data_IF_277390685208
#
_entry.id   IF_277390685208
#
_cell.length_a   1.000
_cell.length_b   1.000
_cell.length_c   1.000
_cell.angle_alpha   90.00
_cell.angle_beta   90.00
_cell.angle_gamma   90.00
#
_symmetry.space_group_name_H-M   'P 1'
#
loop_
_entity.id
_entity.type
_entity.pdbx_description
1 polymer ?
#
# COMPACT_ATOMS: atom_id res chain seq x y z
N UNK A 1 -51.41 28.45 17.90
CA UNK A 1 -49.93 28.13 17.07
C UNK A 1 -48.54 28.67 18.68
N UNK A 2 -48.70 28.71 20.03
CA UNK A 2 -47.55 29.28 20.80
C UNK A 2 -48.05 28.21 22.30
N UNK A 3 -47.89 26.70 21.82
CA UNK A 3 -48.29 26.34 23.56
C UNK A 3 -46.33 25.99 23.44
N UNK A 4 -45.61 26.87 24.05
CA UNK A 4 -44.50 26.79 25.19
C UNK A 4 -43.93 25.59 24.98
N UNK A 5 -42.73 26.07 23.99
CA UNK A 5 -41.12 25.01 24.45
C UNK A 5 -41.00 25.11 25.62
N UNK A 6 -41.44 24.80 26.52
CA UNK A 6 -40.60 24.92 28.24
C UNK A 6 -40.30 23.81 28.68
N UNK A 7 -40.15 22.56 27.85
CA UNK A 7 -39.19 21.76 28.17
C UNK A 7 -37.86 22.56 28.39
N UNK A 8 -37.72 22.94 29.76
CA UNK A 8 -36.54 23.30 30.61
C UNK A 8 -35.90 22.14 30.55
N UNK A 9 -34.84 21.56 29.76
CA UNK A 9 -33.75 20.73 30.24
C UNK A 9 -33.16 21.00 30.90
N UNK A 10 -33.43 21.15 32.04
CA UNK A 10 -32.56 20.72 33.42
C UNK A 10 -31.69 19.58 33.20
N UNK A 11 -31.08 19.88 32.89
CA UNK A 11 -29.62 19.04 32.47
C UNK A 11 -28.89 18.36 33.46
N UNK A 12 -29.46 16.91 33.77
CA UNK A 12 -29.53 16.27 34.80
C UNK A 12 -28.12 16.04 34.58
N UNK A 13 -27.66 15.44 35.89
CA UNK A 13 -26.08 15.12 35.97
C UNK A 13 -26.32 14.00 35.11
N UNK A 14 -26.73 12.80 34.64
CA UNK A 14 -27.17 11.80 33.89
C UNK A 14 -26.91 12.44 32.23
N UNK A 15 -27.88 12.95 32.01
CA UNK A 15 -28.19 13.31 30.12
C UNK A 15 -26.36 14.03 30.30
N UNK A 16 -25.74 14.90 30.88
CA UNK A 16 -24.49 15.73 31.01
C UNK A 16 -23.42 14.08 30.79
N UNK A 17 -23.59 13.37 31.66
CA UNK A 17 -23.01 12.07 31.91
C UNK A 17 -22.99 11.17 30.95
N UNK A 18 -23.89 11.33 29.89
CA UNK A 18 -24.01 10.71 29.04
C UNK A 18 -23.61 10.86 27.86
N UNK A 19 -23.81 12.73 27.49
CA UNK A 19 -23.25 13.25 26.35
C UNK A 19 -21.63 13.04 26.21
N UNK A 20 -21.00 13.10 27.48
CA UNK A 20 -19.75 13.23 27.48
C UNK A 20 -19.27 11.71 27.39
N UNK A 21 -19.65 10.70 27.91
CA UNK A 21 -19.49 8.97 27.09
C UNK A 21 -19.73 9.17 25.19
N UNK A 22 -20.45 9.63 24.59
CA UNK A 22 -20.55 9.60 23.47
C UNK A 22 -19.95 10.45 22.70
N UNK A 23 -19.48 11.36 23.25
CA UNK A 23 -18.33 12.79 22.91
C UNK A 23 -16.99 11.77 23.31
N UNK A 24 -16.79 10.41 24.17
CA UNK A 24 -15.57 10.29 24.06
C UNK A 24 -15.44 8.96 22.91
N UNK A 25 -16.84 8.28 22.78
CA UNK A 25 -17.02 7.31 21.66
C UNK A 25 -16.46 7.79 20.37
N UNK A 26 -17.25 9.66 20.44
CA UNK A 26 -17.28 9.90 19.02
C UNK A 26 -15.56 10.55 18.90
N UNK A 27 -14.55 10.71 19.60
CA UNK A 27 -13.46 11.32 20.11
C UNK A 27 -12.49 9.89 19.44
N UNK A 28 -12.94 8.69 20.23
CA UNK A 28 -12.31 7.79 19.71
C UNK A 28 -12.48 7.40 18.16
N UNK A 29 -13.78 7.12 17.72
CA UNK A 29 -14.09 6.77 16.08
C UNK A 29 -13.33 7.97 15.51
N UNK A 30 -13.33 8.65 15.49
CA UNK A 30 -12.84 10.51 14.69
C UNK A 30 -11.38 10.19 14.86
N UNK A 31 -11.02 9.44 15.93
CA UNK A 31 -9.27 9.13 15.77
C UNK A 31 -8.98 8.48 14.87
N UNK A 32 -9.88 7.55 15.01
CA UNK A 32 -9.50 5.83 14.25
C UNK A 32 -9.86 5.72 12.71
N UNK A 33 -10.51 6.85 12.38
CA UNK A 33 -11.01 7.47 10.82
C UNK A 33 -9.72 7.99 10.55
N UNK A 34 -9.48 8.78 11.09
CA UNK A 34 -7.64 9.91 10.94
C UNK A 34 -6.87 8.94 10.60
N UNK A 35 -6.90 8.03 11.29
CA UNK A 35 -5.66 7.01 11.37
C UNK A 35 -5.90 6.34 10.16
N UNK A 36 -7.05 5.50 9.37
CA UNK A 36 -7.08 4.90 8.04
C UNK A 36 -6.99 5.42 7.33
N UNK A 37 -7.59 7.46 7.55
CA UNK A 37 -7.08 7.85 6.51
C UNK A 37 -6.11 8.47 6.15
N UNK A 38 -4.96 8.44 7.38
CA UNK A 38 -3.62 8.53 7.23
C UNK A 38 -2.99 7.56 6.67
N UNK A 39 -3.16 6.56 6.91
CA UNK A 39 -2.35 5.59 6.44
C UNK A 39 -2.68 4.81 4.91
N UNK A 40 -4.16 5.32 4.65
CA UNK A 40 -4.43 5.13 2.91
C UNK A 40 -3.27 6.19 2.46
N UNK A 41 -3.66 7.31 2.71
CA UNK A 41 -2.86 8.24 2.06
C UNK A 41 -1.18 8.37 1.62
N UNK A 42 -0.63 7.70 3.08
CA UNK A 42 1.09 7.22 3.43
C UNK A 42 1.07 6.20 2.33
N UNK A 43 0.07 4.72 2.09
CA UNK A 43 0.47 3.98 1.42
C UNK A 43 0.41 4.44 0.22
N UNK A 44 -0.58 5.29 -0.41
CA UNK A 44 -0.76 5.46 -1.70
C UNK A 44 0.57 6.10 -2.43
N UNK A 45 1.30 7.25 -1.47
CA UNK A 45 2.28 8.11 -1.71
C UNK A 45 3.61 7.42 -1.49
N UNK A 46 3.61 6.28 -0.96
CA UNK A 46 4.93 5.11 -0.40
C UNK A 46 4.83 4.41 -1.49
N UNK A 47 3.65 3.76 -2.05
CA UNK A 47 3.46 3.03 -2.94
C UNK A 47 4.04 3.60 -4.58
N UNK A 48 3.47 4.86 -4.73
CA UNK A 48 3.89 5.81 -5.78
C UNK A 48 5.12 5.80 -5.79
N UNK A 49 6.05 5.99 -4.50
CA UNK A 49 8.03 6.25 -4.67
C UNK A 49 8.41 4.61 -4.72
N UNK A 50 7.74 3.70 -4.53
CA UNK A 50 8.63 2.72 -5.24
C UNK A 50 7.85 1.75 -6.56
N UNK A 51 7.41 2.83 -7.13
CA UNK A 51 6.88 2.49 -8.56
C UNK A 51 8.03 3.16 -9.19
N UNK A 52 8.79 3.74 -8.72
CA UNK A 52 10.03 4.15 -9.32
C UNK A 52 11.11 3.24 -9.31
N UNK A 53 11.65 2.35 -8.32
CA UNK A 53 12.39 1.16 -8.88
C UNK A 53 12.47 0.64 -9.73
N UNK A 54 13.62 0.11 -10.50
CA UNK A 54 14.02 -0.46 -11.45
C UNK A 54 12.94 -2.14 -11.93
N UNK A 55 11.92 -2.15 -12.59
CA UNK A 55 10.91 -2.92 -13.18
C UNK A 55 11.63 -3.77 -14.11
N UNK A 56 11.49 -5.41 -13.62
CA UNK A 56 12.63 -6.32 -14.62
C UNK A 56 10.99 -6.99 -15.09
N UNK A 57 11.43 -6.82 -17.01
CA UNK A 57 10.44 -7.38 -17.59
C UNK A 57 11.43 -8.46 -17.86
N UNK A 58 10.60 -9.96 -18.04
CA UNK A 58 10.92 -11.02 -18.18
C UNK A 58 9.74 -12.21 -18.75
N UNK A 59 9.74 -12.83 -19.87
CA UNK A 59 8.55 -13.52 -20.51
C UNK A 59 8.41 -14.85 -19.93
N UNK A 60 9.68 -15.83 -19.55
CA UNK A 60 9.46 -17.04 -19.01
C UNK A 60 10.05 -17.18 -17.33
N UNK A 61 9.65 -17.99 -16.62
CA UNK A 61 9.71 -18.12 -14.89
C UNK A 61 11.49 -18.06 -14.81
N UNK A 62 12.38 -18.36 -16.02
CA UNK A 62 13.78 -18.89 -16.00
C UNK A 62 14.33 -17.31 -16.89
N UNK A 63 15.43 -16.29 -15.73
CA UNK A 63 15.64 -15.39 -17.18
C UNK A 63 16.90 -15.90 -18.32
N UNK A 64 16.98 -17.38 -17.93
CA UNK A 64 18.06 -17.10 -19.30
C UNK A 64 17.37 -17.79 -20.05
N UNK A 65 16.04 -18.04 -20.47
CA UNK A 65 15.34 -19.14 -21.09
C UNK A 65 14.18 -17.77 -21.76
N UNK A 66 14.10 -16.89 -21.16
CA UNK A 66 12.96 -15.99 -20.88
C UNK A 66 13.66 -15.02 -22.66
N UNK A 67 12.52 -14.75 -23.39
CA UNK A 67 12.73 -13.43 -24.84
C UNK A 67 12.33 -12.42 -25.02
N UNK A 68 12.57 -11.36 -24.96
CA UNK A 68 12.09 -9.91 -25.36
C UNK A 68 12.80 -9.48 -26.59
N UNK A 69 11.51 -9.53 -27.65
CA UNK A 69 12.26 -9.11 -29.06
C UNK A 69 12.69 -7.73 -28.83
N UNK A 70 13.67 -7.65 -29.71
CA UNK A 70 14.37 -6.29 -29.58
C UNK A 70 13.80 -4.97 -30.47
N UNK A 71 12.11 -5.65 -31.39
CA UNK A 71 11.84 -4.51 -31.81
C UNK A 71 10.78 -3.90 -30.89
N UNK A 72 10.52 -4.36 -30.04
CA UNK A 72 10.05 -3.97 -28.56
C UNK A 72 10.65 -2.69 -27.39
N UNK A 73 11.87 -2.73 -27.94
CA UNK A 73 12.35 -1.92 -26.71
C UNK A 73 12.65 -0.66 -26.89
N UNK A 74 11.98 0.39 -26.37
CA UNK A 74 11.34 1.73 -26.15
C UNK A 74 12.20 2.38 -26.83
N UNK A 75 11.65 3.35 -27.64
CA UNK A 75 12.33 4.16 -28.41
C UNK A 75 12.04 5.77 -27.92
N UNK A 76 11.46 5.95 -26.48
CA UNK A 76 11.07 7.77 -26.17
C UNK A 76 11.44 7.82 -24.93
N UNK A 77 12.37 8.43 -24.32
CA UNK A 77 12.86 8.92 -23.45
C UNK A 77 12.52 8.30 -22.05
N UNK A 78 13.30 6.86 -21.94
CA UNK A 78 12.97 5.51 -20.99
C UNK A 78 14.65 5.24 -21.11
N UNK A 79 14.80 5.67 -19.73
CA UNK A 79 15.80 4.69 -19.40
C UNK A 79 15.66 3.27 -19.15
N UNK A 80 16.51 2.33 -19.69
CA UNK A 80 16.57 0.79 -19.43
C UNK A 80 17.61 0.45 -20.20
N UNK A 81 17.69 -0.59 -19.58
CA UNK A 81 19.28 -1.32 -19.74
C UNK A 81 18.74 -3.05 -20.39
N UNK A 82 19.23 -3.48 -21.08
CA UNK A 82 18.55 -5.01 -21.71
C UNK A 82 19.73 -5.81 -21.41
N UNK A 83 19.65 -7.00 -21.21
CA UNK A 83 20.59 -8.15 -20.50
C UNK A 83 20.54 -9.26 -21.58
N UNK A 84 21.82 -9.77 -21.85
CA UNK A 84 21.39 -10.96 -22.17
C UNK A 84 22.64 -11.85 -21.50
N UNK A 85 21.73 -13.31 -21.29
CA UNK A 85 22.89 -13.77 -20.76
C UNK A 85 23.16 -15.91 -21.08
N UNK A 86 23.74 -16.12 -20.89
CA UNK A 86 24.60 -17.53 -21.42
C UNK A 86 25.13 -18.30 -20.21
N UNK A 87 25.28 -19.35 -20.09
CA UNK A 87 25.98 -20.28 -19.65
C UNK A 87 27.18 -20.88 -19.87
N UNK A 88 28.01 -20.19 -19.99
CA UNK A 88 29.67 -21.13 -20.74
C UNK A 88 30.31 -21.81 -20.19
N UNK A 89 30.70 -22.86 -20.81
CA UNK A 89 32.14 -23.47 -20.07
C UNK A 89 33.40 -22.61 -21.00
N UNK A 90 34.35 -22.48 -20.02
CA UNK A 90 35.78 -21.15 -20.33
C UNK A 90 36.48 -22.62 -20.77
N UNK A 91 37.29 -22.70 -21.81
CA UNK A 91 37.87 -23.70 -21.97
C UNK A 91 39.33 -22.70 -22.70
N UNK A 92 40.60 -22.83 -21.69
CA UNK A 92 41.89 -22.45 -22.30
C UNK A 92 42.42 -23.14 -23.19
N UNK A 93 43.53 -22.64 -24.06
CA UNK A 93 44.53 -23.07 -24.83
C UNK A 93 45.17 -24.42 -25.00
N UNK A 94 45.24 -24.58 -23.47
CA UNK A 94 45.79 -25.72 -22.77
C UNK A 94 44.96 -26.72 -22.10
N UNK A 95 43.85 -26.44 -23.16
CA UNK A 95 42.93 -27.64 -22.83
C UNK A 95 42.24 -27.60 -20.96
N UNK A 96 42.66 -26.86 -20.80
CA UNK A 96 42.17 -26.95 -18.84
C UNK A 96 41.01 -26.40 -19.27
N UNK A 97 39.69 -26.38 -18.58
CA UNK A 97 38.20 -26.19 -18.58
C UNK A 97 37.67 -25.49 -17.25
N UNK A 98 36.99 -24.58 -17.12
CA UNK A 98 36.24 -24.07 -16.15
C UNK A 98 34.59 -23.95 -16.63
N UNK A 99 34.09 -25.14 -16.45
CA UNK A 99 32.29 -25.17 -16.99
C UNK A 99 31.66 -24.11 -15.87
N UNK A 100 30.12 -23.72 -15.80
CA UNK A 100 29.28 -23.26 -15.22
C UNK A 100 29.66 -21.70 -15.12
N UNK A 101 30.40 -20.96 -16.06
CA UNK A 101 30.43 -19.30 -15.91
C UNK A 101 29.67 -18.82 -16.56
N UNK A 102 28.74 -17.54 -16.03
CA UNK A 102 27.77 -16.78 -16.58
C UNK A 102 28.59 -15.89 -17.37
N UNK A 103 28.43 -15.96 -18.91
CA UNK A 103 28.44 -14.74 -19.63
C UNK A 103 27.17 -13.85 -19.81
N UNK A 104 27.52 -12.85 -19.64
CA UNK A 104 26.68 -11.44 -19.71
C UNK A 104 26.98 -10.80 -21.02
N UNK A 105 25.66 -10.16 -21.69
CA UNK A 105 25.87 -8.85 -23.07
C UNK A 105 25.02 -7.85 -22.31
N UNK A 106 25.24 -6.78 -21.48
CA UNK A 106 24.26 -5.41 -21.68
C UNK A 106 24.67 -4.60 -22.81
N UNK A 107 22.75 -3.98 -22.57
CA UNK A 107 23.35 -3.21 -23.58
C UNK A 107 22.36 -1.60 -22.50
N UNK A 108 23.14 -0.29 -22.47
CA UNK A 108 23.04 0.42 -21.45
C UNK A 108 23.24 2.01 -22.43
N UNK A 109 22.26 2.28 -23.18
CA UNK A 109 22.28 3.30 -24.27
C UNK A 109 22.72 4.58 -23.29
N UNK A 110 22.17 4.87 -22.33
CA UNK A 110 21.86 5.84 -20.98
C UNK A 110 23.41 6.14 -20.64
N UNK A 111 24.15 4.56 -20.20
CA UNK A 111 25.67 4.21 -19.59
C UNK A 111 25.11 4.75 -17.81
N UNK A 112 24.34 3.79 -17.56
CA UNK A 112 23.78 4.68 -16.03
C UNK A 112 24.23 3.55 -15.46
N UNK A 113 25.20 2.40 -16.02
CA UNK A 113 25.90 1.38 -15.00
C UNK A 113 27.49 2.29 -14.99
N UNK A 114 27.92 3.17 -15.95
CA UNK A 114 29.06 3.78 -15.81
C UNK A 114 30.19 2.48 -16.67
N UNK A 115 30.13 1.64 -17.25
CA UNK A 115 30.45 0.65 -17.44
C UNK A 115 30.70 1.27 -19.41
N UNK A 116 30.36 2.22 -19.67
CA UNK A 116 30.09 2.65 -21.48
C UNK A 116 30.03 1.87 -22.20
N UNK A 117 28.98 0.96 -22.24
CA UNK A 117 28.29 0.10 -23.14
C UNK A 117 26.76 0.70 -23.66
N UNK A 118 26.89 1.68 -24.36
CA UNK A 118 26.08 2.54 -24.47
C UNK A 118 25.55 1.63 -26.27
N UNK A 119 26.59 1.38 -27.29
CA UNK A 119 26.37 0.58 -28.53
C UNK A 119 26.90 -0.61 -28.57
N UNK A 120 26.38 -1.62 -27.54
CA UNK A 120 26.07 -3.10 -27.33
C UNK A 120 27.51 -4.09 -27.62
N UNK A 121 28.80 -3.01 -27.66
CA UNK A 121 29.99 -3.27 -28.83
C UNK A 121 30.83 -2.99 -27.11
N UNK A 122 31.48 -4.37 -26.51
CA UNK A 122 33.09 -4.15 -26.05
C UNK A 122 33.34 -4.36 -27.37
N UNK A 123 34.61 -3.55 -27.73
CA UNK A 123 35.81 -3.50 -29.11
C UNK A 123 36.30 -4.52 -29.22
N UNK A 124 36.17 -6.10 -29.25
CA UNK A 124 36.69 -7.08 -29.23
C UNK A 124 36.95 -6.99 -27.47
N UNK A 125 36.62 -6.84 -26.36
CA UNK A 125 37.04 -7.05 -25.46
C UNK A 125 36.12 -7.95 -24.58
N UNK A 126 36.62 -9.10 -23.56
CA UNK A 126 35.69 -9.02 -22.35
C UNK A 126 36.37 -8.84 -21.25
N UNK A 127 35.26 -8.38 -20.16
CA UNK A 127 35.53 -7.99 -19.09
C UNK A 127 35.51 -9.36 -18.04
N UNK A 128 36.39 -9.51 -16.86
CA UNK A 128 36.29 -10.36 -16.41
C UNK A 128 36.17 -9.99 -15.08
N UNK A 129 35.12 -10.51 -13.72
CA UNK A 129 35.10 -10.39 -12.20
C UNK A 129 36.48 -10.57 -12.01
N UNK A 130 37.14 -9.79 -10.59
CA UNK A 130 38.52 -10.42 -9.59
C UNK A 130 38.18 -11.25 -9.25
N UNK A 131 36.79 -11.85 -8.92
CA UNK A 131 36.26 -12.89 -8.17
C UNK A 131 36.39 -14.06 -9.14
N UNK A 132 36.36 -14.29 -10.17
CA UNK A 132 36.05 -15.14 -11.62
C UNK A 132 37.58 -15.43 -11.75
N UNK A 133 38.05 -14.68 -11.58
CA UNK A 133 39.79 -14.40 -12.54
C UNK A 133 40.86 -15.34 -10.92
N UNK A 134 40.25 -14.77 -9.57
CA UNK A 134 40.87 -16.10 -8.37
C UNK A 134 40.80 -17.30 -8.79
N UNK A 135 39.21 -17.82 -9.36
CA UNK A 135 38.89 -19.08 -9.15
C UNK A 135 39.66 -19.52 -11.07
N UNK A 136 39.53 -18.90 -11.45
CA UNK A 136 40.62 -19.43 -13.35
C UNK A 136 41.99 -19.45 -12.76
N UNK A 137 42.43 -18.68 -11.59
CA UNK A 137 44.42 -18.83 -11.23
C UNK A 137 44.12 -20.15 -10.54
N UNK A 138 43.18 -20.52 -9.49
CA UNK A 138 43.13 -21.43 -8.82
C UNK A 138 43.30 -22.71 -9.44
N UNK A 139 43.08 -22.93 -10.66
CA UNK A 139 42.47 -23.56 -11.42
C UNK A 139 43.51 -23.85 -12.70
N UNK A 140 44.69 -22.90 -12.17
CA UNK A 140 45.87 -22.50 -13.20
C UNK A 140 45.80 -22.32 -14.61
N UNK A 141 44.49 -21.62 -14.66
CA UNK A 141 43.75 -20.86 -16.02
C UNK A 141 44.95 -19.38 -15.69
N UNK A 142 45.33 -18.78 -16.59
CA UNK A 142 45.91 -17.31 -16.45
C UNK A 142 44.92 -16.54 -17.09
N UNK A 143 44.54 -15.80 -15.90
CA UNK A 143 43.83 -14.33 -16.05
C UNK A 143 43.74 -13.04 -16.41
N UNK A 144 45.06 -13.37 -17.10
CA UNK A 144 45.70 -11.93 -17.10
C UNK A 144 45.24 -11.12 -18.69
N UNK A 145 45.45 -9.67 -18.30
CA UNK A 145 45.45 -9.00 -19.57
C UNK A 145 45.45 -9.58 -20.87
N UNK A 146 44.48 -9.33 -21.80
CA UNK A 146 45.02 -10.08 -23.42
C UNK A 146 45.42 -11.60 -23.42
N UNK A 147 44.63 -12.31 -22.19
CA UNK A 147 44.78 -13.82 -22.62
C UNK A 147 43.14 -14.43 -23.20
N UNK A 148 43.35 -15.16 -23.87
CA UNK A 148 42.34 -15.77 -25.30
C UNK A 148 41.73 -17.04 -24.60
N UNK A 149 40.21 -16.96 -24.76
CA UNK A 149 39.78 -18.40 -24.03
C UNK A 149 38.64 -18.98 -25.46
N UNK A 150 38.36 -19.94 -25.22
CA UNK A 150 37.24 -20.85 -26.06
C UNK A 150 35.96 -20.70 -24.97
N UNK A 151 34.90 -19.88 -25.30
CA UNK A 151 33.99 -20.19 -24.57
C UNK A 151 33.05 -21.29 -25.41
N UNK A 152 32.27 -22.05 -24.44
CA UNK A 152 31.69 -23.24 -25.42
C UNK A 152 29.91 -23.00 -24.77
N UNK A 153 29.13 -23.03 -25.28
CA UNK A 153 27.96 -23.41 -25.20
C UNK A 153 27.09 -24.50 -26.21
N UNK A 154 26.63 -25.62 -25.63
CA UNK A 154 26.21 -26.66 -26.04
C UNK A 154 26.50 -26.86 -27.48
N UNK A 155 27.76 -27.03 -27.89
CA UNK A 155 28.21 -26.92 -29.03
C UNK A 155 28.71 -25.86 -30.30
N UNK A 156 28.26 -24.48 -29.74
CA UNK A 156 28.47 -23.42 -30.20
C UNK A 156 29.81 -22.52 -29.64
N UNK A 157 31.06 -22.22 -30.44
CA UNK A 157 32.26 -21.96 -29.91
C UNK A 157 32.51 -20.29 -30.05
N UNK A 158 33.06 -19.38 -29.17
CA UNK A 158 33.89 -18.25 -30.01
C UNK A 158 34.96 -18.35 -29.29
N UNK A 159 35.84 -17.45 -29.87
CA UNK A 159 37.01 -16.89 -29.03
C UNK A 159 37.39 -15.73 -28.86
N UNK A 160 37.75 -15.45 -27.13
CA UNK A 160 37.12 -13.97 -26.57
C UNK A 160 38.68 -13.60 -25.93
N UNK A 161 39.08 -12.22 -25.99
CA UNK A 161 40.10 -12.08 -25.63
C UNK A 161 40.00 -10.83 -24.16
N UNK A 162 40.59 -11.32 -22.81
CA UNK A 162 40.49 -10.71 -21.78
C UNK A 162 40.92 -9.11 -22.00
N UNK A 163 40.00 -8.09 -22.09
CA UNK A 163 40.37 -6.47 -21.66
C UNK A 163 40.97 -6.29 -20.71
N UNK A 164 39.71 -6.31 -19.98
CA UNK A 164 39.87 -5.68 -18.54
C UNK A 164 39.44 -6.97 -17.51
N UNK A 165 39.62 -6.30 -16.31
CA UNK A 165 39.54 -6.62 -14.98
C UNK A 165 38.53 -5.63 -14.37
N UNK A 166 36.74 -6.29 -14.25
CA UNK A 166 36.19 -5.11 -12.52
C UNK A 166 36.21 -5.91 -11.69
N UNK A 167 36.04 -4.83 -10.70
CA UNK A 167 36.24 -5.37 -9.23
C UNK A 167 35.31 -4.80 -8.07
N UNK A 168 35.37 -5.59 -7.18
CA UNK A 168 33.97 -5.88 -6.16
C UNK A 168 33.17 -4.53 -5.83
N UNK A 169 33.47 -3.77 -6.44
CA UNK A 169 32.77 -2.50 -6.39
C UNK A 169 31.64 -2.28 -7.20
N UNK A 170 31.53 -3.39 -8.54
CA UNK A 170 31.11 -2.95 -9.43
C UNK A 170 29.69 -3.29 -9.03
N UNK A 171 28.26 -2.55 -10.31
CA UNK A 171 26.59 -3.04 -9.84
C UNK A 171 26.41 -4.72 -10.55
N UNK A 172 27.76 -5.06 -11.32
CA UNK A 172 27.48 -6.69 -11.45
C UNK A 172 28.16 -7.34 -10.74
N UNK A 173 28.01 -9.04 -10.37
CA UNK A 173 28.46 -9.62 -9.63
C UNK A 173 30.24 -9.94 -10.29
N UNK A 174 31.12 -10.41 -9.21
CA UNK A 174 31.95 -10.40 -9.60
C UNK A 174 32.86 -11.74 -10.49
N UNK A 175 31.33 -12.69 -10.15
CA UNK A 175 32.09 -14.06 -10.58
C UNK A 175 31.49 -14.07 -12.25
N UNK A 176 30.47 -13.28 -12.91
CA UNK A 176 30.32 -13.14 -14.17
C UNK A 176 31.39 -12.67 -15.03
N UNK A 177 31.06 -12.55 -16.64
CA UNK A 177 31.81 -12.26 -17.62
C UNK A 177 31.30 -11.96 -18.60
N UNK A 178 31.71 -10.30 -18.66
CA UNK A 178 30.97 -9.58 -19.42
C UNK A 178 31.47 -9.83 -21.13
N UNK A 179 30.69 -10.02 -21.90
CA UNK A 179 31.05 -10.31 -23.23
C UNK A 179 30.30 -9.63 -23.96
N UNK A 180 31.21 -9.16 -25.55
CA UNK A 180 30.55 -7.94 -26.96
C UNK A 180 29.03 -8.76 -26.97
N UNK A 181 28.10 -8.33 -27.50
CA UNK A 181 27.25 -9.11 -28.24
C UNK A 181 27.43 -9.63 -29.58
N UNK A 182 28.39 -9.50 -30.41
CA UNK A 182 28.36 -10.27 -31.11
C UNK A 182 29.17 -11.58 -30.50
N UNK A 183 29.67 -11.56 -29.85
CA UNK A 183 30.03 -12.88 -28.81
C UNK A 183 29.00 -13.83 -28.49
N UNK A 184 28.17 -13.05 -27.68
CA UNK A 184 26.48 -13.66 -27.24
C UNK A 184 25.99 -14.39 -28.37
N UNK A 185 25.62 -13.65 -29.58
CA UNK A 185 24.83 -13.88 -30.56
C UNK A 185 25.28 -15.29 -31.28
N UNK A 186 27.29 -15.49 -30.99
CA UNK A 186 27.45 -16.44 -31.85
C UNK A 186 27.57 -17.66 -31.02
N UNK A 187 27.25 -17.26 -29.32
CA UNK A 187 26.95 -18.54 -28.50
C UNK A 187 25.39 -18.88 -28.74
N UNK A 188 24.71 -17.60 -28.72
CA UNK A 188 23.15 -18.24 -28.93
C UNK A 188 22.87 -17.60 -30.09
N UNK A 189 22.77 -17.98 -31.44
CA UNK A 189 22.66 -17.72 -32.58
C UNK A 189 20.69 -18.30 -32.23
N UNK A 190 20.07 -18.29 -31.06
CA UNK A 190 18.75 -18.71 -31.12
C UNK A 190 17.85 -16.92 -30.55
N UNK A 191 18.76 -16.50 -30.23
CA UNK A 191 18.09 -15.55 -29.59
C UNK A 191 19.04 -13.77 -30.36
N UNK A 192 19.66 -14.32 -31.61
CA UNK A 192 20.02 -12.85 -32.12
C UNK A 192 18.78 -11.91 -32.68
N UNK A 193 19.08 -10.54 -31.99
CA UNK A 193 17.79 -9.37 -32.14
C UNK A 193 17.48 -9.35 -30.88
N UNK A 194 17.16 -10.71 -30.36
CA UNK A 194 16.35 -10.80 -29.09
C UNK A 194 17.14 -10.13 -27.38
N UNK A 195 16.47 -10.46 -26.25
CA UNK A 195 17.07 -10.14 -24.75
C UNK A 195 16.55 -11.04 -24.15
N UNK A 196 17.39 -11.49 -22.95
CA UNK A 196 16.99 -12.32 -21.76
C UNK A 196 15.90 -11.41 -21.07
N UNK A 197 16.42 -10.25 -20.80
CA UNK A 197 15.35 -9.33 -19.96
C UNK A 197 15.73 -8.20 -20.20
N UNK A 198 14.37 -7.15 -19.79
CA UNK A 198 14.85 -5.79 -20.03
C UNK A 198 14.70 -5.28 -18.39
N UNK A 199 15.42 -4.46 -17.81
CA UNK A 199 15.23 -3.50 -16.45
C UNK A 199 15.13 -2.44 -16.76
N UNK A 200 13.61 -1.61 -16.74
CA UNK A 200 13.55 -0.49 -16.55
C UNK A 200 13.55 0.89 -15.55
N UNK A 201 14.71 1.46 -15.57
CA UNK A 201 15.09 2.53 -14.63
C UNK A 201 14.13 3.41 -14.34
N UNK A 202 13.93 4.19 -15.19
CA UNK A 202 13.17 4.95 -15.56
C UNK A 202 12.40 5.31 -16.53
N UNK A 203 10.48 5.33 -16.58
CA UNK A 203 9.65 5.62 -17.64
C UNK A 203 8.97 6.75 -17.12
N UNK A 204 8.66 8.13 -18.08
CA UNK A 204 7.75 9.05 -18.15
C UNK A 204 6.26 8.42 -18.09
N UNK A 205 5.99 7.53 -18.93
CA UNK A 205 5.19 6.57 -19.29
C UNK A 205 4.39 5.84 -18.24
N UNK A 206 3.12 5.40 -17.84
CA UNK A 206 3.16 4.17 -16.60
C UNK A 206 3.46 2.94 -17.83
N UNK A 207 3.90 1.72 -16.93
CA UNK A 207 4.45 0.91 -17.78
C UNK A 207 3.13 -0.26 -18.62
N UNK A 208 1.85 0.15 -17.68
CA UNK A 208 0.93 -0.43 -19.05
C UNK A 208 0.80 -0.03 -19.93
N UNK A 209 0.84 1.17 -20.76
CA UNK A 209 0.61 1.61 -21.86
C UNK A 209 1.48 1.25 -22.90
N UNK A 210 2.93 0.89 -22.43
CA UNK A 210 3.83 1.01 -23.58
C UNK A 210 3.87 -0.86 -24.02
N UNK A 211 4.36 -0.49 -25.50
CA UNK A 211 4.43 -1.55 -26.41
C UNK A 211 4.47 -2.66 -26.06
N UNK A 212 5.41 -3.08 -24.81
CA UNK A 212 6.38 -4.43 -24.36
C UNK A 212 5.41 -4.81 -23.60
N UNK A 213 4.25 -4.39 -23.43
CA UNK A 213 2.94 -4.93 -22.44
C UNK A 213 2.32 -6.17 -23.52
N UNK A 214 3.03 -7.17 -23.73
CA UNK A 214 2.44 -8.23 -24.93
C UNK A 214 1.59 -9.45 -23.55
N UNK A 215 0.72 -9.69 -23.61
CA UNK A 215 -0.33 -10.39 -22.89
C UNK A 215 0.72 -11.87 -21.52
N UNK A 216 1.50 -12.26 -21.71
CA UNK A 216 2.30 -13.28 -21.02
C UNK A 216 3.61 -12.39 -19.98
N UNK A 217 4.16 -11.15 -20.01
CA UNK A 217 5.46 -10.39 -19.47
C UNK A 217 5.07 -10.82 -17.79
N UNK A 218 5.62 -11.13 -17.05
CA UNK A 218 5.62 -10.60 -16.24
C UNK A 218 6.49 -9.91 -15.20
N UNK A 219 5.59 -8.54 -15.03
CA UNK A 219 6.60 -7.55 -14.39
C UNK A 219 6.82 -8.00 -12.88
N UNK A 220 8.31 -7.43 -12.41
CA UNK A 220 8.34 -8.10 -11.60
C UNK A 220 9.41 -6.70 -10.82
N UNK A 221 8.77 -6.16 -9.86
CA UNK A 221 9.57 -4.94 -9.32
C UNK A 221 10.58 -5.60 -8.48
N UNK A 222 11.68 -4.70 -8.52
CA UNK A 222 12.93 -5.48 -7.65
C UNK A 222 12.34 -5.36 -6.61
N UNK A 223 11.37 -4.55 -5.97
CA UNK A 223 10.91 -4.23 -4.59
C UNK A 223 10.41 -5.46 -4.19
N UNK A 224 10.86 -6.83 -3.99
CA UNK A 224 9.66 -6.94 -3.09
C UNK A 224 9.12 -6.82 -1.77
N UNK A 225 9.80 -6.27 -1.60
CA UNK A 225 9.14 -4.88 -0.10
C UNK A 225 8.00 -4.61 0.04
N UNK A 226 7.37 -4.03 -1.32
CA UNK A 226 6.04 -3.60 -1.70
C UNK A 226 5.22 -4.26 -1.31
N UNK A 227 5.38 -5.26 -1.73
CA UNK A 227 4.27 -6.72 -1.99
C UNK A 227 3.92 -6.93 0.15
N UNK A 228 5.24 -6.89 0.65
CA UNK A 228 5.34 -6.83 2.26
C UNK A 228 4.47 -5.43 2.85
N UNK A 229 4.65 -4.59 2.50
CA UNK A 229 4.51 -3.48 3.42
C UNK A 229 2.81 -3.02 2.79
N UNK A 230 2.52 -3.55 1.19
CA UNK A 230 1.41 -3.36 1.37
C UNK A 230 -0.22 -4.45 1.53
N UNK A 231 0.60 -5.47 1.28
CA UNK A 231 -0.48 -6.79 2.58
C UNK A 231 -0.43 -6.22 3.90
N UNK A 232 1.23 -5.74 4.85
CA UNK A 232 1.05 -5.27 6.23
C UNK A 232 0.21 -4.24 6.31
N UNK A 233 -0.39 -3.22 5.45
CA UNK A 233 -1.02 -2.17 5.39
C UNK A 233 -2.19 -2.72 5.72
N UNK A 234 -2.50 -3.15 4.60
CA UNK A 234 -4.58 -3.72 4.41
C UNK A 234 -4.67 -4.33 5.67
N UNK A 235 -3.75 -5.58 6.21
CA UNK A 235 -3.67 -6.15 7.70
C UNK A 235 -4.40 -5.08 8.66
N UNK A 236 -3.69 -4.16 8.74
CA UNK A 236 -4.01 -2.90 9.74
C UNK A 236 -5.03 -2.69 9.37
N UNK A 237 -5.19 -1.80 8.27
CA UNK A 237 -6.44 -1.08 7.70
C UNK A 237 -7.61 -2.07 8.30
N UNK A 238 -7.84 -3.41 7.54
CA UNK A 238 -8.86 -4.31 8.04
C UNK A 238 -8.73 -4.06 9.68
N UNK A 239 -8.06 -4.02 10.62
CA UNK A 239 -8.04 -4.40 11.83
C UNK A 239 -8.87 -3.09 12.55
N UNK A 240 -8.23 -1.62 11.65
CA UNK A 240 -9.28 -0.61 12.11
C UNK A 240 -10.21 -0.42 11.96
N UNK A 241 -11.17 -0.72 10.96
CA UNK A 241 -12.40 -0.64 10.34
C UNK A 241 -13.47 -1.94 11.01
N UNK A 242 -12.86 -2.80 11.96
CA UNK A 242 -13.14 -3.40 13.16
C UNK A 242 -13.45 -2.76 14.06
N UNK A 243 -12.61 -2.09 14.96
CA UNK A 243 -12.46 -1.12 16.05
C UNK A 243 -13.58 -0.05 15.68
N UNK A 244 -13.90 0.07 14.82
CA UNK A 244 -15.10 1.56 14.01
C UNK A 244 -16.47 1.35 14.37
N UNK A 245 -16.36 -0.23 14.00
CA UNK A 245 -17.62 -0.89 13.95
C UNK A 245 -18.15 -1.12 15.20
N UNK A 246 -17.09 -1.58 16.26
CA UNK A 246 -17.46 -1.58 17.74
C UNK A 246 -17.73 -0.27 18.58
N UNK A 247 -16.94 0.54 18.16
CA UNK A 247 -17.06 1.96 18.84
C UNK A 247 -18.77 2.72 18.21
N UNK A 248 -18.52 2.03 17.23
CA UNK A 248 -20.36 2.59 16.45
C UNK A 248 -21.35 1.57 17.12
N UNK A 249 -20.99 0.37 17.54
CA UNK A 249 -22.01 -0.75 18.35
C UNK A 249 -22.24 0.05 19.78
N UNK A 250 -21.08 0.42 20.30
CA UNK A 250 -21.39 0.99 21.74
C UNK A 250 -21.87 2.08 21.72
N UNK A 251 -21.77 3.19 20.93
CA UNK A 251 -22.29 4.41 20.88
C UNK A 251 -23.76 4.14 20.77
N UNK A 252 -24.69 3.09 20.27
CA UNK A 252 -26.14 2.80 19.62
C UNK A 252 -26.61 2.34 21.37
N UNK A 253 -25.56 1.55 21.75
CA UNK A 253 -25.95 0.83 23.40
C UNK A 253 -26.01 2.09 24.16
N UNK A 254 -25.24 2.84 24.60
CA UNK A 254 -24.93 3.75 24.89
C UNK A 254 -26.06 4.73 25.07
N UNK A 255 -26.94 5.20 24.00
CA UNK A 255 -27.91 5.56 23.40
C UNK A 255 -29.37 5.07 23.71
N UNK A 256 -29.19 3.52 23.45
CA UNK A 256 -30.38 2.68 23.99
C UNK A 256 -30.41 2.80 25.18
N UNK A 257 -29.56 3.34 26.40
CA UNK A 257 -29.89 2.93 27.60
C UNK A 257 -30.09 3.79 27.99
N UNK A 258 -30.10 5.24 27.80
CA UNK A 258 -30.26 6.52 27.96
C UNK A 258 -31.88 6.88 27.60
N UNK A 259 -32.39 6.74 26.23
CA UNK A 259 -33.59 6.46 26.16
C UNK A 259 -34.47 5.36 26.91
N UNK A 260 -33.76 4.94 26.60
CA UNK A 260 -34.96 3.49 27.87
C UNK A 260 -35.07 4.25 29.22
N UNK A 261 -34.01 4.63 29.77
CA UNK A 261 -34.23 5.07 31.20
C UNK A 261 -35.19 6.42 31.36
N UNK A 262 -35.22 7.28 30.33
CA UNK A 262 -35.72 8.28 30.60
C UNK A 262 -37.38 8.25 29.78
N UNK A 263 -37.25 6.90 29.14
CA UNK A 263 -38.59 6.81 28.66
C UNK A 263 -39.73 6.42 30.04
N UNK A 264 -39.02 5.41 30.95
CA UNK A 264 -39.39 4.90 32.22
C UNK A 264 -39.76 6.68 33.07
N UNK A 265 -38.89 7.22 32.80
CA UNK A 265 -39.03 7.99 33.96
C UNK A 265 -40.12 8.81 33.37
N UNK A 266 -40.03 9.14 32.55
CA UNK A 266 -41.45 9.83 31.47
C UNK A 266 -42.88 8.98 31.38
N UNK A 267 -42.57 7.64 31.96
CA UNK A 267 -44.04 7.02 31.21
C UNK A 267 -45.02 7.71 32.17
N UNK A 268 -44.99 8.16 33.42
CA UNK A 268 -46.70 8.55 33.89
C UNK A 268 -47.37 9.80 33.15
N UNK A 269 -45.96 10.52 32.42
CA UNK A 269 -46.69 11.84 31.95
C UNK A 269 -46.87 11.52 30.32
N UNK A 270 -46.75 10.41 29.76
CA UNK A 270 -46.68 9.73 28.50
C UNK A 270 -48.16 9.15 28.64
N UNK A 271 -48.50 8.22 29.68
CA UNK A 271 -50.06 7.55 30.05
C UNK A 271 -50.43 8.90 29.76
N UNK A 272 -50.57 10.01 30.49
CA UNK A 272 -51.78 10.71 30.70
C UNK A 272 -51.80 11.57 29.43
N UNK A 273 -50.64 11.54 28.55
CA UNK A 273 -50.55 12.54 26.85
C UNK A 273 -51.45 11.48 26.18
N UNK A 274 -51.40 10.18 25.86
CA UNK A 274 -52.08 9.47 25.50
C UNK A 274 -53.79 9.14 25.94
N UNK A 275 -54.03 9.47 27.55
CA UNK A 275 -55.49 8.81 27.65
C UNK A 275 -55.89 10.30 27.07
N UNK A 276 -55.51 11.33 26.53
CA UNK A 276 -56.01 12.89 26.04
C UNK A 276 -55.81 12.26 24.85
N UNK A 277 -55.32 11.93 23.48
CA UNK A 277 -55.53 11.29 22.80
C UNK A 277 -54.21 11.83 21.51
N UNK A 278 -53.41 12.11 22.55
CA UNK A 278 -52.16 12.02 21.82
C UNK A 278 -51.60 11.11 20.46
N UNK A 279 -51.24 10.98 19.37
CA UNK A 279 -50.66 10.17 18.64
C UNK A 279 -49.63 9.00 18.76
N UNK A 280 -49.42 7.98 18.64
CA UNK A 280 -48.50 7.29 19.35
C UNK A 280 -47.36 7.71 18.36
N UNK A 281 -47.12 8.30 16.98
CA UNK A 281 -46.32 8.67 16.17
C UNK A 281 -44.95 9.86 17.03
N UNK A 282 -46.35 10.69 17.07
CA UNK A 282 -45.74 11.97 17.96
C UNK A 282 -45.03 11.70 19.05
N UNK A 283 -45.39 10.94 20.16
CA UNK A 283 -44.18 9.90 20.88
C UNK A 283 -42.92 9.34 20.52
N UNK A 284 -43.00 9.17 19.39
CA UNK A 284 -42.11 8.23 18.62
C UNK A 284 -40.80 9.51 18.50
N UNK A 285 -41.41 10.47 17.38
CA UNK A 285 -40.47 11.69 16.53
C UNK A 285 -40.17 12.23 18.26
N UNK A 286 -40.47 12.67 19.46
CA UNK A 286 -40.13 13.52 20.38
C UNK A 286 -39.08 12.61 20.62
N UNK A 287 -39.07 11.33 21.25
CA UNK A 287 -37.78 10.41 21.60
C UNK A 287 -36.62 10.48 20.78
N UNK A 288 -37.07 10.28 18.85
CA UNK A 288 -35.95 10.35 18.27
C UNK A 288 -35.13 11.42 18.19
N UNK A 289 -36.34 12.77 17.99
CA UNK A 289 -35.69 14.03 18.23
C UNK A 289 -34.48 14.24 19.42
N UNK A 290 -35.13 13.68 20.72
CA UNK A 290 -34.42 13.94 21.72
C UNK A 290 -32.97 13.15 21.58
N UNK A 291 -33.10 11.59 20.95
CA UNK A 291 -31.61 11.16 20.41
C UNK A 291 -30.67 11.24 19.90
N UNK A 292 -31.34 11.82 18.81
CA UNK A 292 -30.69 12.33 17.66
C UNK A 292 -29.62 13.80 18.20
N UNK A 293 -30.77 14.79 19.19
CA UNK A 293 -30.08 16.24 19.67
C UNK A 293 -28.56 15.55 20.51
N UNK A 294 -28.73 14.17 21.73
CA UNK A 294 -28.12 13.65 22.40
C UNK A 294 -26.67 13.53 21.25
N UNK A 295 -27.02 12.68 20.51
CA UNK A 295 -26.06 12.07 19.57
C UNK A 295 -24.99 13.35 18.85
N UNK A 296 -25.90 14.65 18.12
CA UNK A 296 -25.56 15.58 17.74
C UNK A 296 -24.35 16.21 18.37
N UNK A 297 -24.97 16.43 19.31
CA UNK A 297 -24.35 17.18 20.47
C UNK A 297 -22.58 16.38 20.92
N UNK A 298 -22.97 15.43 21.28
CA UNK A 298 -22.13 14.43 21.66
C UNK A 298 -20.97 14.06 20.13
N UNK A 299 -21.28 14.12 19.33
CA UNK A 299 -20.83 14.08 18.07
C UNK A 299 -19.54 14.77 17.68
N UNK A 300 -20.05 16.76 17.94
CA UNK A 300 -19.68 17.23 17.56
C UNK A 300 -18.75 17.71 18.35
N UNK A 301 -19.08 17.51 19.89
CA UNK A 301 -18.01 17.52 20.59
C UNK A 301 -16.91 16.75 20.60
N UNK A 302 -17.16 15.15 20.34
CA UNK A 302 -16.04 14.24 20.33
C UNK A 302 -15.39 14.17 19.11
N UNK A 303 -15.97 14.88 18.01
CA UNK A 303 -14.96 14.95 16.69
C UNK A 303 -14.15 16.14 17.08
N UNK A 304 -14.53 17.11 17.63
CA UNK A 304 -13.79 18.55 18.11
C UNK A 304 -12.41 18.18 18.84
N UNK A 305 -13.04 16.92 19.67
CA UNK A 305 -11.73 16.50 20.33
C UNK A 305 -10.77 16.04 19.81
N UNK A 306 -11.38 15.01 19.31
CA UNK A 306 -10.35 14.36 18.35
C UNK A 306 -9.49 15.10 17.49
N UNK A 307 -10.02 15.96 17.21
CA UNK A 307 -9.32 16.75 15.81
C UNK A 307 -7.79 17.48 16.76
N UNK A 308 -8.46 17.85 18.06
CA UNK A 308 -7.38 18.79 19.02
C UNK A 308 -6.62 17.33 19.37
N UNK A 309 -6.90 16.33 19.66
CA UNK A 309 -5.88 15.34 20.08
C UNK A 309 -5.03 14.83 18.87
N UNK A 310 -5.37 14.84 17.67
CA UNK A 310 -4.67 14.56 16.36
C UNK A 310 -4.10 15.38 16.20
N UNK A 311 -3.80 16.77 16.41
CA UNK A 311 -3.22 18.10 15.96
C UNK A 311 -2.48 18.45 17.23
N UNK A 312 -2.57 18.18 18.66
CA UNK A 312 -1.01 17.50 19.89
C UNK A 312 -0.76 16.37 19.44
N UNK A 313 -0.58 15.37 19.06
CA UNK A 313 -0.26 14.28 18.85
C UNK A 313 0.93 14.54 17.77
N UNK A 314 0.83 15.07 16.82
CA UNK A 314 1.39 15.61 15.47
C UNK A 314 2.33 16.80 15.90
N UNK A 315 1.55 17.78 17.11
CA UNK A 315 2.81 19.05 17.50
C UNK A 315 3.92 18.16 18.52
N UNK A 316 3.41 17.31 19.04
CA UNK A 316 5.01 16.18 20.41
C UNK A 316 5.05 15.39 19.03
N UNK A 317 5.36 14.89 18.72
CA UNK A 317 6.08 13.81 17.66
C UNK A 317 7.01 14.81 16.89
N UNK A 318 6.68 16.07 16.56
CA UNK A 318 7.81 16.85 15.97
C UNK A 318 8.59 17.53 16.72
N UNK A 319 8.27 17.33 18.15
CA UNK A 319 9.44 17.37 19.14
C UNK A 319 10.01 16.90 19.71
N UNK A 320 9.67 15.47 18.99
CA UNK A 320 10.63 14.17 19.08
C UNK A 320 11.55 13.82 18.05
N UNK A 321 11.52 13.91 16.74
CA UNK A 321 12.10 13.91 16.32
C UNK A 321 12.33 12.70 15.59
N UNK A 322 10.99 11.95 15.99
CA UNK A 322 10.63 11.14 15.17
C UNK A 322 9.90 11.08 13.66
N UNK A 323 9.84 11.10 12.85
CA UNK A 323 9.16 10.92 11.61
C UNK A 323 8.25 10.32 11.46
N UNK A 324 6.93 11.04 11.93
CA UNK A 324 5.65 10.64 11.85
C UNK A 324 5.02 10.90 10.54
N UNK A 325 4.85 10.12 9.62
CA UNK A 325 4.66 10.57 8.56
C UNK A 325 2.74 10.89 8.09
N UNK A 326 2.65 11.08 9.33
CA UNK A 326 0.90 11.08 9.83
C UNK A 326 0.65 12.36 9.62
N UNK A 327 0.47 13.47 8.84
CA UNK A 327 0.28 14.66 9.01
C UNK A 327 -1.39 14.47 8.40
N UNK A 328 -2.01 14.69 9.60
CA UNK A 328 -3.46 14.64 9.82
C UNK A 328 -3.63 15.82 8.72
N UNK A 329 -3.95 15.06 7.15
CA UNK A 329 -4.59 16.10 6.29
C UNK A 329 -5.66 16.40 6.66
N UNK A 330 -6.45 17.57 7.59
CA UNK A 330 -7.78 17.70 8.01
C UNK A 330 -8.57 17.73 6.59
N UNK A 331 -8.86 16.78 6.00
CA UNK A 331 -9.73 16.57 4.79
C UNK A 331 -11.06 16.77 5.56
N UNK A 332 -11.94 17.53 4.81
CA UNK A 332 -13.62 17.58 4.85
C UNK A 332 -14.42 15.94 5.39
N UNK A 333 -13.93 15.19 4.30
CA UNK A 333 -14.37 13.37 4.76
C UNK A 333 -13.74 12.98 6.21
N UNK A 334 -12.92 13.45 6.47
CA UNK A 334 -12.02 12.63 7.74
C UNK A 334 -12.77 13.18 8.71
N UNK A 335 -13.56 14.62 9.22
CA UNK A 335 -14.55 15.09 10.23
C UNK A 335 -15.56 14.35 9.85
N UNK A 336 -16.13 14.34 8.30
CA UNK A 336 -17.87 13.94 8.61
C UNK A 336 -17.95 12.76 8.11
N UNK A 337 -17.54 11.80 8.27
CA UNK A 337 -17.31 10.51 8.29
C UNK A 337 -17.67 10.26 9.69
N UNK A 338 -16.83 10.47 10.51
CA UNK A 338 -16.70 9.92 11.93
C UNK A 338 -18.87 10.40 12.41
N UNK A 339 -18.72 11.58 11.93
CA UNK A 339 -19.82 12.49 12.42
C UNK A 339 -21.07 11.94 12.53
N UNK A 340 -20.96 11.36 10.70
CA UNK A 340 -22.13 11.13 10.23
C UNK A 340 -22.17 9.08 10.69
N UNK A 341 -21.50 8.82 11.10
CA UNK A 341 -20.96 7.12 12.08
C UNK A 341 -21.78 6.99 13.14
N UNK A 342 -21.15 8.46 13.78
CA UNK A 342 -21.98 8.07 14.98
C UNK A 342 -23.63 9.10 15.16
N UNK A 343 -24.22 9.49 14.66
CA UNK A 343 -25.41 10.16 14.23
C UNK A 343 -26.37 8.83 13.69
N UNK A 344 -25.94 8.24 12.88
CA UNK A 344 -26.29 6.88 12.27
C UNK A 344 -26.83 5.86 13.41
N UNK A 345 -25.61 5.81 14.50
CA UNK A 345 -25.44 4.99 15.11
C UNK A 345 -26.32 4.87 16.29
N UNK A 346 -26.18 6.39 17.16
CA UNK A 346 -27.07 6.85 17.25
C UNK A 346 -28.56 6.95 17.29
N UNK A 347 -29.03 7.06 16.28
CA UNK A 347 -30.35 6.81 15.39
C UNK A 347 -31.48 5.46 15.71
N UNK A 348 -30.09 4.55 15.43
CA UNK A 348 -30.35 2.93 15.61
C UNK A 348 -30.72 2.52 16.82
N UNK A 349 -29.98 3.33 17.48
CA UNK A 349 -29.65 2.89 19.20
C UNK A 349 -31.23 3.41 19.49
N UNK A 350 -31.57 4.43 19.30
CA UNK A 350 -32.94 5.59 20.00
C UNK A 350 -33.95 5.10 19.04
N UNK A 351 -33.93 4.02 17.75
CA UNK A 351 -35.26 3.77 17.07
C UNK A 351 -36.49 2.61 18.29
N UNK A 352 -35.12 1.29 18.86
CA UNK A 352 -36.15 0.70 19.48
C UNK A 352 -36.80 0.94 20.66
N UNK A 353 -36.43 1.94 21.72
CA UNK A 353 -36.69 2.26 23.20
C UNK A 353 -37.97 3.33 22.80
N UNK A 354 -38.08 4.07 21.40
CA UNK A 354 -38.43 4.91 21.19
C UNK A 354 -40.25 3.90 20.63
N UNK A 355 -39.82 3.36 19.84
CA UNK A 355 -40.81 2.20 19.56
C UNK A 355 -41.79 1.90 20.73
N UNK A 356 -40.67 1.02 21.17
CA UNK A 356 -41.20 0.05 23.12
C UNK A 356 -42.14 1.63 23.51
N UNK A 357 -42.15 2.48 23.91
CA UNK A 357 -42.04 3.77 24.69
C UNK A 357 -43.29 4.48 24.21
N UNK A 358 -44.00 4.35 22.75
CA UNK A 358 -44.77 4.29 21.70
C UNK A 358 -46.22 3.42 22.37
N UNK A 359 -45.82 2.47 22.98
CA UNK A 359 -46.51 0.89 23.13
C UNK A 359 -47.54 1.18 24.37
N UNK A 360 -46.75 2.34 25.19
CA UNK A 360 -47.05 1.76 26.70
C UNK A 360 -48.70 2.90 26.55
N UNK A 361 -49.77 2.03 26.55
CA UNK A 361 -50.78 2.40 26.50
C UNK A 361 -51.18 1.73 28.01
N UNK A 362 -52.31 3.09 28.54
CA UNK A 362 -53.18 2.87 30.18
C UNK A 362 -54.32 2.51 29.80
N UNK A 363 -54.97 1.33 30.00
CA UNK A 363 -56.53 0.46 29.96
C UNK A 363 -56.69 -0.26 30.78
N UNK A 364 -56.56 -0.39 31.88
CA UNK A 364 -58.39 0.06 32.43
C UNK A 364 -58.91 0.48 33.83
N UNK A 365 -59.36 1.12 33.61
CA UNK A 365 -59.94 1.44 35.26
C UNK A 365 -60.93 0.39 34.99
N UNK A 366 -61.22 -0.72 36.14
CA UNK A 366 -61.69 -1.58 36.45
C UNK A 366 -62.24 -0.77 37.99
N UNK A 367 -63.72 -0.13 37.87
CA UNK A 367 -64.66 0.42 38.72
C UNK A 367 -65.61 -1.04 39.05
N UNK A 368 -65.45 -1.99 39.54
CA UNK A 368 -66.89 -2.62 39.90
C UNK A 368 -66.41 -3.40 40.90
#
# INVERSE_FOLDING_TARGET
>A
MSITFRLSTKMNRRIFATILGIAFCATYLAGTTAMVGGLHDTTSSLAASFDQGPVLVYTDGDFANSRVGGDLLPENDTSFIAFCFANVTLTDFNSRTLGNVYAVSVYDPDDVLGLNMTDESLDTGVWVGTQLADIMVSKSISATTNSRYMLNRGGNMTIVQVSALYSEGSIMPDDWLLISRESMDALRPELEGDYSFLMILDSPIPLKEQPFYVKDTSLTPTSGVVGFFERGIYQVEQGLWGIILMSGLMTAILVYCIISIETEYSAPTIRILRGVGASREYVIRVFMFKALFITAIGGILGTAMGFCAASAISSMSSLANVMTFITPVANLRSVLLPFLISVISGAVGGFWPAMKASRMFVARRNDA
#
